data_IF_593278040109
#
_entry.id   IF_593278040109
#
_cell.length_a   1.000
_cell.length_b   1.000
_cell.length_c   1.000
_cell.angle_alpha   90.00
_cell.angle_beta   90.00
_cell.angle_gamma   90.00
#
_symmetry.space_group_name_H-M   'P 1'
#
loop_
_entity.id
_entity.type
_entity.pdbx_description
1 polymer ?
#
# COMPACT_ATOMS: atom_id res chain seq x y z
N UNK A 1 -13.27 -43.07 -41.32
CA UNK A 1 -14.17 -42.67 -39.61
C UNK A 1 -12.67 -42.55 -38.91
N UNK A 2 -12.10 -41.34 -38.63
CA UNK A 2 -11.28 -40.86 -37.96
C UNK A 2 -11.28 -41.57 -36.50
N UNK A 3 -10.88 -42.58 -36.10
CA UNK A 3 -10.64 -42.52 -34.35
C UNK A 3 -9.78 -41.82 -34.30
N UNK A 4 -9.56 -40.45 -34.18
CA UNK A 4 -9.06 -39.30 -33.33
C UNK A 4 -8.71 -40.45 -32.29
N UNK A 5 -6.95 -40.30 -32.19
CA UNK A 5 -5.97 -40.83 -31.21
C UNK A 5 -6.12 -40.07 -30.21
N UNK A 6 -7.29 -40.58 -29.21
CA UNK A 6 -7.18 -40.01 -27.84
C UNK A 6 -6.75 -41.07 -27.27
N UNK A 7 -5.75 -41.35 -26.93
CA UNK A 7 -5.00 -42.09 -25.51
C UNK A 7 -5.07 -41.69 -24.95
N UNK A 8 -6.51 -41.70 -24.33
CA UNK A 8 -6.99 -41.01 -22.39
C UNK A 8 -5.92 -41.29 -21.33
N UNK A 9 -5.27 -42.28 -21.55
CA UNK A 9 -4.08 -42.70 -20.62
C UNK A 9 -3.13 -41.90 -20.50
N UNK A 10 -2.38 -41.68 -21.83
CA UNK A 10 -1.58 -40.67 -22.04
C UNK A 10 -1.96 -39.05 -21.65
N UNK A 11 -2.89 -39.07 -22.16
CA UNK A 11 -3.32 -37.64 -21.75
C UNK A 11 -3.78 -37.76 -20.42
N UNK A 12 -4.07 -38.17 -19.56
CA UNK A 12 -4.22 -38.22 -17.99
C UNK A 12 -2.85 -38.06 -17.67
N UNK A 13 -1.82 -39.50 -17.99
CA UNK A 13 -0.83 -39.21 -17.19
C UNK A 13 0.12 -37.63 -17.28
N UNK A 14 0.26 -37.07 -18.97
CA UNK A 14 0.61 -35.44 -19.11
C UNK A 14 0.15 -34.78 -18.16
N UNK A 15 -1.59 -34.76 -17.88
CA UNK A 15 -1.80 -33.73 -16.89
C UNK A 15 -1.53 -33.83 -15.50
N UNK A 16 -1.25 -35.52 -15.31
CA UNK A 16 -0.83 -35.09 -13.46
C UNK A 16 0.52 -35.14 -13.21
N UNK A 17 1.78 -35.25 -14.70
CA UNK A 17 2.71 -34.85 -14.43
C UNK A 17 2.47 -32.98 -14.41
N UNK A 18 2.13 -32.55 -15.42
CA UNK A 18 1.62 -30.62 -15.53
C UNK A 18 1.07 -30.26 -14.52
N UNK A 19 0.77 -30.83 -13.36
CA UNK A 19 -0.31 -30.59 -12.48
C UNK A 19 0.76 -30.40 -11.06
N UNK A 20 1.51 -31.52 -11.16
CA UNK A 20 2.81 -31.56 -10.12
C UNK A 20 4.10 -30.90 -10.67
N UNK A 21 3.65 -30.72 -11.54
CA UNK A 21 5.00 -29.67 -12.11
C UNK A 21 4.87 -27.98 -11.93
N UNK A 22 3.97 -27.65 -12.12
CA UNK A 22 2.99 -26.13 -11.93
C UNK A 22 2.50 -26.13 -10.28
N UNK A 23 2.47 -27.32 -9.59
CA UNK A 23 2.05 -26.71 -8.13
C UNK A 23 3.00 -26.85 -7.01
N UNK A 24 4.24 -27.46 -7.78
CA UNK A 24 5.83 -27.75 -6.86
C UNK A 24 6.25 -26.81 -6.23
N UNK A 25 5.92 -25.56 -7.00
CA UNK A 25 6.73 -24.24 -6.23
C UNK A 25 5.64 -24.08 -5.55
N UNK A 26 4.58 -24.18 -5.27
CA UNK A 26 3.70 -24.01 -4.22
C UNK A 26 4.09 -24.73 -2.92
N UNK A 27 4.06 -25.73 -3.58
CA UNK A 27 4.37 -27.12 -2.46
C UNK A 27 6.08 -26.65 -1.59
N UNK A 28 7.34 -26.46 -2.87
CA UNK A 28 8.37 -25.89 -2.22
C UNK A 28 8.29 -24.93 -1.40
N UNK A 29 7.56 -23.90 -1.74
CA UNK A 29 8.01 -22.66 -1.13
C UNK A 29 7.04 -22.38 -0.06
N UNK A 30 6.25 -23.31 0.27
CA UNK A 30 5.52 -23.24 1.31
C UNK A 30 5.83 -22.99 2.92
N UNK A 31 5.58 -22.05 3.09
CA UNK A 31 6.29 -21.42 4.36
C UNK A 31 7.36 -20.56 4.07
N UNK A 32 8.02 -20.84 3.26
CA UNK A 32 9.32 -19.73 2.91
C UNK A 32 8.75 -18.22 2.46
N UNK A 33 8.08 -17.69 3.24
CA UNK A 33 7.53 -15.94 3.12
C UNK A 33 8.78 -15.35 3.12
N UNK A 34 9.67 -14.78 2.48
CA UNK A 34 10.46 -13.99 2.24
C UNK A 34 10.28 -12.80 3.55
N UNK A 35 11.20 -12.61 4.50
CA UNK A 35 11.00 -12.04 5.57
C UNK A 35 10.58 -10.87 5.15
N UNK A 36 9.46 -10.18 6.11
CA UNK A 36 9.34 -9.09 6.45
C UNK A 36 10.01 -8.00 6.32
N UNK A 37 10.19 -7.09 5.49
CA UNK A 37 10.79 -5.43 5.32
C UNK A 37 11.40 -5.02 6.93
N UNK A 38 12.33 -5.06 7.69
CA UNK A 38 12.73 -4.31 8.73
C UNK A 38 12.30 -2.94 8.35
N UNK A 39 11.53 -1.95 8.94
CA UNK A 39 11.20 -0.84 8.91
C UNK A 39 12.40 0.27 9.72
N UNK A 40 13.00 0.94 9.09
CA UNK A 40 13.62 2.21 10.07
C UNK A 40 12.58 3.18 10.16
N UNK A 41 12.32 3.21 11.49
CA UNK A 41 11.47 4.70 12.43
C UNK A 41 12.45 5.43 12.78
N UNK A 42 12.06 7.03 12.30
CA UNK A 42 12.66 7.96 12.99
C UNK A 42 12.50 7.91 14.57
N UNK A 43 13.52 8.93 15.57
CA UNK A 43 12.95 9.06 16.85
C UNK A 43 11.69 9.67 16.93
N UNK A 44 11.35 10.37 16.15
CA UNK A 44 10.06 11.35 16.16
C UNK A 44 8.94 10.02 15.81
N UNK A 45 8.52 8.90 14.31
CA UNK A 45 7.61 8.38 14.33
C UNK A 45 7.79 7.31 15.75
N UNK A 46 8.78 6.62 16.25
CA UNK A 46 8.62 6.01 17.32
C UNK A 46 8.21 6.53 19.17
N UNK A 47 8.57 7.92 18.82
CA UNK A 47 7.89 8.72 20.40
C UNK A 47 6.33 9.13 20.14
N UNK A 48 5.95 9.21 18.62
CA UNK A 48 4.63 9.27 18.59
C UNK A 48 3.64 8.11 18.88
N UNK A 49 4.00 6.86 18.45
CA UNK A 49 3.70 5.75 18.84
C UNK A 49 2.69 4.84 17.11
N UNK A 50 2.04 6.39 17.04
CA UNK A 50 0.65 6.41 15.89
C UNK A 50 0.67 7.61 15.31
N UNK A 51 0.71 7.61 14.03
CA UNK A 51 0.35 8.69 13.06
C UNK A 51 -1.10 8.69 12.67
N UNK A 52 -1.75 8.25 11.41
CA UNK A 52 -2.65 8.62 10.75
C UNK A 52 -3.67 7.82 11.57
N UNK A 53 -3.25 6.45 11.43
CA UNK A 53 -4.19 4.72 11.85
C UNK A 53 -2.61 4.14 12.67
N UNK A 54 -3.36 2.86 13.18
CA UNK A 54 -2.70 2.19 13.48
C UNK A 54 -1.93 1.25 12.53
N UNK A 55 -0.73 0.41 13.21
CA UNK A 55 0.04 -0.05 12.30
C UNK A 55 -0.81 -0.83 11.81
N UNK A 56 -1.77 -1.84 11.84
CA UNK A 56 -2.35 -3.00 11.52
C UNK A 56 -3.04 -2.52 10.64
N UNK A 57 -3.76 -1.54 10.30
CA UNK A 57 -5.06 -0.78 9.52
C UNK A 57 -3.93 -0.03 8.30
N UNK A 58 -2.47 0.37 8.57
CA UNK A 58 -1.51 0.88 7.56
C UNK A 58 -1.16 -0.38 6.24
N UNK A 59 -0.62 -0.94 7.43
CA UNK A 59 -0.55 -2.39 7.00
C UNK A 59 -1.25 -3.06 5.60
N UNK A 60 -2.66 -3.16 6.42
CA UNK A 60 -3.67 -3.96 5.59
C UNK A 60 -4.10 -2.54 3.99
N UNK A 61 -4.33 -1.43 4.45
CA UNK A 61 -5.20 -0.05 3.69
C UNK A 61 -4.47 0.49 3.46
N UNK A 62 -3.03 0.49 3.36
CA UNK A 62 -1.94 1.98 3.47
C UNK A 62 -2.92 2.67 1.63
N UNK A 63 -2.39 1.98 0.84
CA UNK A 63 -2.45 2.18 -0.72
C UNK A 63 -4.58 2.52 -1.09
N UNK A 64 -4.95 1.88 -0.18
CA UNK A 64 -6.79 2.84 -0.26
C UNK A 64 -6.45 3.82 0.47
N UNK A 65 -6.21 4.09 1.39
CA UNK A 65 -6.21 5.24 1.95
C UNK A 65 -5.77 6.53 0.93
N UNK A 66 -4.51 6.18 0.29
CA UNK A 66 -3.82 7.43 -0.30
C UNK A 66 -4.51 7.27 -2.19
N UNK A 67 -5.35 6.19 -2.10
CA UNK A 67 -6.09 6.21 -3.54
C UNK A 67 -7.42 7.34 -3.18
N UNK A 68 -8.04 7.23 -2.10
CA UNK A 68 -8.95 7.75 -1.50
C UNK A 68 -8.59 9.43 -1.08
N UNK A 69 -7.71 9.78 -0.78
CA UNK A 69 -6.95 10.98 -0.56
C UNK A 69 -6.61 11.44 -1.66
N UNK A 70 -6.03 10.95 -2.62
CA UNK A 70 -6.03 11.81 -4.19
C UNK A 70 -7.32 12.37 -4.37
N UNK A 71 -8.50 11.16 -4.80
CA UNK A 71 -9.61 11.33 -5.14
C UNK A 71 -10.12 12.70 -4.84
N UNK A 72 -10.27 12.88 -3.04
CA UNK A 72 -10.64 13.82 -2.37
C UNK A 72 -9.74 15.04 -2.50
N UNK A 73 -8.58 14.91 -2.75
CA UNK A 73 -8.05 16.32 -2.86
C UNK A 73 -8.06 16.81 -4.29
N UNK A 74 -7.66 16.02 -5.06
CA UNK A 74 -8.16 16.55 -7.02
C UNK A 74 -9.41 16.33 -6.92
N UNK A 75 -10.56 15.86 -7.02
CA UNK A 75 -11.46 15.80 -7.87
C UNK A 75 -12.11 16.96 -6.79
N UNK A 76 -12.47 16.58 -5.48
CA UNK A 76 -13.33 17.39 -4.37
C UNK A 76 -12.84 18.26 -3.91
N UNK A 77 -11.67 18.87 -3.44
CA UNK A 77 -10.90 19.86 -3.21
C UNK A 77 -11.15 19.93 -2.00
N UNK A 78 -11.39 18.73 -0.96
CA UNK A 78 -11.42 18.44 0.14
C UNK A 78 -9.68 18.06 0.52
N UNK A 79 -9.42 18.44 2.02
CA UNK A 79 -8.09 18.45 2.01
C UNK A 79 -7.71 17.57 3.41
N UNK A 80 -9.18 17.66 4.36
CA UNK A 80 -8.94 17.47 5.65
C UNK A 80 -9.36 15.52 5.61
N UNK A 81 -8.86 15.29 6.09
CA UNK A 81 -8.82 14.14 6.78
C UNK A 81 -9.54 13.38 8.41
N UNK A 82 -9.91 13.11 8.87
CA UNK A 82 -10.43 12.58 10.09
C UNK A 82 -10.72 11.31 10.40
N UNK A 83 -9.26 11.07 11.14
CA UNK A 83 -9.06 9.07 11.94
C UNK A 83 -10.36 8.83 12.70
N UNK A 84 -10.31 8.10 12.85
CA UNK A 84 -11.42 7.19 13.59
C UNK A 84 -11.06 7.60 15.35
N UNK A 85 -10.02 8.38 15.49
CA UNK A 85 -9.73 9.10 16.54
C UNK A 85 -10.28 11.05 17.11
N UNK A 86 -11.08 11.05 15.54
CA UNK A 86 -11.43 12.06 15.18
C UNK A 86 -10.25 13.55 15.10
N UNK A 87 -9.12 12.72 14.92
CA UNK A 87 -8.09 13.99 15.21
C UNK A 87 -7.97 13.88 13.26
N UNK A 88 -7.83 15.32 13.24
CA UNK A 88 -7.88 15.92 11.63
C UNK A 88 -6.27 15.69 10.97
N UNK A 89 -6.03 15.42 10.12
CA UNK A 89 -4.70 15.10 9.50
C UNK A 89 -5.15 16.29 8.08
N UNK A 90 -3.84 16.92 7.13
CA UNK A 90 -3.83 17.06 6.13
C UNK A 90 -3.87 15.85 4.90
N UNK A 91 -4.69 15.88 4.15
CA UNK A 91 -4.35 14.51 3.08
C UNK A 91 -3.16 15.27 2.36
N UNK A 92 -1.62 14.87 2.64
CA UNK A 92 -0.94 15.51 1.93
C UNK A 92 0.29 14.80 2.53
N UNK A 93 0.78 14.08 1.30
CA UNK A 93 2.23 12.84 1.68
C UNK A 93 3.05 13.53 2.14
N UNK A 94 3.43 15.08 1.97
CA UNK A 94 4.40 15.84 2.14
C UNK A 94 4.28 15.91 3.84
N UNK A 95 3.35 17.17 4.32
CA UNK A 95 3.01 17.48 5.20
C UNK A 95 2.34 16.69 6.28
N UNK A 96 2.35 15.25 6.14
CA UNK A 96 1.49 14.59 7.04
C UNK A 96 2.09 13.07 6.89
N UNK A 97 2.44 12.35 6.14
CA UNK A 97 3.40 11.44 6.32
C UNK A 97 4.19 10.93 5.74
N UNK A 98 5.55 12.21 5.14
CA UNK A 98 6.64 12.61 5.65
C UNK A 98 7.67 13.31 6.36
N UNK A 99 6.55 13.82 7.50
CA UNK A 99 6.49 14.09 8.80
C UNK A 99 6.91 13.22 10.20
N UNK A 100 6.32 12.34 9.81
CA UNK A 100 6.60 10.86 10.59
C UNK A 100 7.61 10.02 9.94
N UNK A 101 7.20 10.36 8.20
CA UNK A 101 8.43 8.94 7.64
C UNK A 101 9.38 10.08 6.90
N UNK A 102 10.08 10.47 8.00
CA UNK A 102 10.71 11.99 6.89
C UNK A 102 11.87 10.70 5.78
N UNK A 103 12.37 9.75 5.73
CA UNK A 103 13.51 8.82 5.30
C UNK A 103 12.40 8.12 3.93
N UNK A 104 12.22 8.12 2.69
CA UNK A 104 11.32 7.82 1.93
C UNK A 104 11.99 6.34 1.63
N UNK A 105 13.41 6.38 1.36
CA UNK A 105 14.33 5.41 0.96
C UNK A 105 14.41 4.13 1.94
N UNK A 106 14.48 4.52 3.09
CA UNK A 106 14.76 3.83 4.15
C UNK A 106 13.51 3.05 5.12
N UNK A 107 12.48 3.98 4.22
CA UNK A 107 10.66 3.29 4.89
C UNK A 107 9.89 2.97 3.97
N UNK A 108 9.43 3.93 3.40
CA UNK A 108 8.46 3.77 1.72
C UNK A 108 9.42 2.93 0.71
N UNK A 109 9.78 3.20 0.69
CA UNK A 109 10.67 2.27 -0.75
C UNK A 109 10.80 0.88 -0.18
N UNK A 110 11.32 0.18 0.86
CA UNK A 110 11.04 -1.16 1.53
C UNK A 110 10.62 -2.07 1.34
N UNK A 111 8.92 -1.23 1.44
CA UNK A 111 7.82 -1.87 1.40
C UNK A 111 7.73 -1.97 -0.27
N UNK A 112 7.76 -1.07 -0.70
CA UNK A 112 7.56 -1.46 -2.04
C UNK A 112 8.24 -1.59 -2.89
N UNK A 113 9.87 -2.21 -2.78
CA UNK A 113 10.84 -3.05 -3.66
C UNK A 113 10.38 -4.62 -2.84
N UNK A 114 9.74 -4.73 -1.71
CA UNK A 114 9.26 -5.54 -1.26
C UNK A 114 8.29 -5.89 -2.21
N UNK A 115 7.27 -5.76 -2.27
CA UNK A 115 6.10 -5.78 -3.02
C UNK A 115 6.24 -5.65 -4.91
N UNK A 116 7.32 -5.49 -5.31
CA UNK A 116 7.71 -5.32 -6.48
C UNK A 116 6.91 -3.99 -6.71
N UNK A 117 6.44 -2.95 -6.72
CA UNK A 117 5.69 -1.93 -7.15
C UNK A 117 6.61 -0.55 -7.56
N UNK A 118 6.01 0.40 -7.80
CA UNK A 118 6.68 1.34 -8.42
C UNK A 118 5.31 2.14 -8.87
N UNK A 119 5.28 3.00 -7.67
CA UNK A 119 4.38 3.76 -7.64
C UNK A 119 4.78 5.32 -8.23
N UNK A 120 3.90 5.57 -9.36
CA UNK A 120 3.83 6.55 -10.27
C UNK A 120 3.53 7.83 -9.79
N UNK A 121 3.16 7.90 -8.29
CA UNK A 121 2.81 9.08 -7.18
C UNK A 121 4.09 9.99 -7.45
N UNK A 122 4.90 9.70 -7.48
CA UNK A 122 6.71 10.00 -7.23
C UNK A 122 7.02 10.94 -8.92
N UNK A 123 6.38 10.43 -9.74
CA UNK A 123 6.59 11.13 -10.99
C UNK A 123 6.37 12.41 -10.72
N UNK A 124 5.34 13.32 -10.45
CA UNK A 124 4.88 14.05 -9.70
C UNK A 124 5.16 14.93 -8.21
N UNK A 125 5.17 14.18 -7.45
CA UNK A 125 5.33 14.61 -5.96
C UNK A 125 6.53 14.60 -5.99
N UNK A 126 7.45 15.79 -5.92
CA UNK A 126 8.69 15.56 -5.13
C UNK A 126 8.75 14.96 -3.88
N UNK A 127 10.38 14.50 -3.45
CA UNK A 127 10.31 13.95 -2.30
C UNK A 127 10.53 15.42 -1.51
N UNK A 128 9.95 15.33 -0.42
CA UNK A 128 10.05 16.51 0.86
C UNK A 128 9.84 17.88 0.18
N UNK A 129 8.69 18.35 -0.60
CA UNK A 129 8.07 19.68 -1.17
C UNK A 129 7.77 20.17 0.37
N UNK A 130 8.38 20.98 1.27
CA UNK A 130 7.38 21.34 2.43
C UNK A 130 6.64 23.12 1.98
N UNK A 131 5.88 22.39 1.36
CA UNK A 131 4.89 23.28 0.65
C UNK A 131 3.50 24.11 2.02
N UNK A 132 3.86 25.42 2.11
CA UNK A 132 2.98 25.66 3.91
C UNK A 132 1.84 25.68 3.40
N UNK A 133 0.77 25.06 3.75
CA UNK A 133 -0.11 24.74 3.71
C UNK A 133 -1.21 26.35 5.10
N UNK A 134 -0.66 27.44 4.35
CA UNK A 134 -1.11 28.40 5.07
C UNK A 134 -3.05 28.86 4.77
N UNK A 135 -3.94 28.64 5.65
CA UNK A 135 -5.12 28.96 5.65
C UNK A 135 -6.15 28.01 5.01
N UNK A 136 -5.59 26.72 4.71
CA UNK A 136 -7.05 25.76 4.93
C UNK A 136 -7.85 25.97 5.94
N UNK A 137 -9.00 26.25 5.73
CA UNK A 137 -10.23 26.21 6.89
C UNK A 137 -10.94 24.94 6.17
N UNK A 138 -10.82 24.08 7.59
CA UNK A 138 -11.50 22.33 7.64
C UNK A 138 -12.94 23.15 6.58
N UNK A 139 -13.11 22.35 5.81
CA UNK A 139 -14.46 23.11 4.78
C UNK A 139 -15.83 22.97 5.39
N UNK A 140 -16.67 23.49 5.60
CA UNK A 140 -17.69 23.05 6.88
C UNK A 140 -18.26 21.70 6.56
N UNK A 141 -18.14 21.03 5.65
CA UNK A 141 -18.93 20.00 5.11
C UNK A 141 -18.47 18.66 5.77
N UNK A 142 -17.04 18.96 6.51
CA UNK A 142 -16.81 18.23 7.16
C UNK A 142 -17.16 17.70 8.54
N UNK A 143 -17.97 18.69 9.16
CA UNK A 143 -18.46 18.85 10.18
C UNK A 143 -20.00 17.88 10.82
N UNK A 144 -20.79 17.63 9.16
CA UNK A 144 -22.03 17.07 9.35
C UNK A 144 -21.49 15.43 9.24
N UNK A 145 -20.60 15.07 9.48
CA UNK A 145 -20.63 13.46 8.65
C UNK A 145 -20.71 12.85 10.64
N UNK A 146 -21.71 13.08 11.34
CA UNK A 146 -22.17 13.00 12.44
C UNK A 146 -23.27 11.63 12.59
#
# INVERSE_FOLDING_TARGET
MNKLMYDKGNVIAGIVIFAVLISFPFWYNLGKAAPAPELVLTDAAKAAKECVMSKEEMKAGHMQLLDMWREKVVRESDRIYVNEKGKPYVMSLSNTCLDCHSNKAEFCDRCHNYSSVDPYCWDCHIDNPKAEVKNFKVSEKSKEAK
#
